data_IF_609972406622
#
_entry.id   IF_609972406622
#
_cell.length_a   1.000
_cell.length_b   1.000
_cell.length_c   1.000
_cell.angle_alpha   90.00
_cell.angle_beta   90.00
_cell.angle_gamma   90.00
#
_symmetry.space_group_name_H-M   'P 1'
#
loop_
_entity.id
_entity.type
_entity.pdbx_description
1 polymer ?
#
# COMPACT_ATOMS: atom_id res chain seq x y z
N UNK A 1 -0.03 -11.51 -8.65
CA UNK A 1 -1.07 -10.84 -9.21
C UNK A 1 -1.64 -11.46 -10.40
N UNK A 2 -2.89 -12.26 -10.62
CA UNK A 2 -2.77 -12.94 -12.05
C UNK A 2 -3.26 -12.06 -12.84
N UNK A 3 -3.86 -10.58 -12.59
CA UNK A 3 -4.34 -9.83 -13.80
C UNK A 3 -3.90 -8.77 -13.88
N UNK A 4 -1.97 -8.47 -13.78
CA UNK A 4 -1.07 -8.06 -13.93
C UNK A 4 -0.39 -8.32 -14.54
N UNK A 5 0.48 -7.65 -16.04
CA UNK A 5 1.45 -8.27 -16.47
C UNK A 5 2.70 -7.65 -15.84
N UNK A 6 4.31 -8.24 -15.69
CA UNK A 6 5.36 -7.90 -15.65
C UNK A 6 5.63 -6.22 -16.17
N UNK A 7 6.17 -5.45 -14.91
CA UNK A 7 6.56 -4.11 -15.10
C UNK A 7 5.02 -3.27 -15.03
N UNK A 8 3.91 -4.25 -14.61
CA UNK A 8 2.74 -3.22 -14.41
C UNK A 8 2.82 -2.53 -13.27
N UNK A 9 2.17 -1.25 -13.36
CA UNK A 9 1.80 -0.54 -11.70
C UNK A 9 0.75 -0.79 -11.11
N UNK A 10 0.88 -0.54 -9.80
CA UNK A 10 -0.44 -0.89 -8.96
C UNK A 10 0.07 0.64 -8.43
N UNK A 11 -1.23 1.24 -8.22
CA UNK A 11 -1.42 3.27 -7.27
C UNK A 11 -2.54 3.16 -6.68
N UNK A 12 -2.53 2.99 -5.05
CA UNK A 12 -2.78 2.66 -4.33
C UNK A 12 -2.82 3.84 -3.14
N UNK A 13 -4.57 4.74 -3.24
CA UNK A 13 -4.39 5.83 -2.53
C UNK A 13 -4.49 6.15 -0.95
N UNK A 14 -4.14 6.92 0.06
CA UNK A 14 -5.11 6.95 0.65
C UNK A 14 -4.42 5.90 2.25
N UNK A 15 -2.90 5.75 2.21
CA UNK A 15 -2.44 4.25 2.42
C UNK A 15 -1.71 4.88 3.93
N UNK A 16 -1.52 6.40 4.08
CA UNK A 16 -1.64 7.18 5.45
C UNK A 16 -2.50 7.09 6.27
N UNK A 17 -3.83 7.05 5.79
CA UNK A 17 -5.29 6.74 6.27
C UNK A 17 -5.55 7.97 7.29
N UNK A 18 -5.18 9.21 7.16
CA UNK A 18 -4.90 10.34 7.64
C UNK A 18 -4.13 10.28 9.30
N UNK A 19 -3.00 9.19 8.91
CA UNK A 19 -2.49 9.03 10.44
C UNK A 19 -2.79 8.09 11.23
N UNK A 20 -4.40 7.65 11.09
CA UNK A 20 -4.44 6.34 12.25
C UNK A 20 -3.36 4.98 11.54
N UNK A 21 -3.25 5.18 11.13
CA UNK A 21 -2.28 4.04 10.80
C UNK A 21 -0.92 3.96 11.97
N UNK A 22 -0.94 4.73 12.40
CA UNK A 22 -0.08 5.30 13.65
C UNK A 22 -0.59 4.54 15.44
N UNK A 23 -1.98 4.70 15.03
CA UNK A 23 -2.94 4.14 16.01
C UNK A 23 -3.98 3.47 15.76
N UNK A 24 -4.34 2.30 14.89
CA UNK A 24 -5.27 2.18 14.43
C UNK A 24 -6.18 1.50 15.67
N UNK A 25 -7.89 2.05 15.96
CA UNK A 25 -8.51 1.70 16.69
C UNK A 25 -9.78 1.01 16.07
N UNK A 26 -9.94 0.99 14.49
CA UNK A 26 -10.87 0.65 14.02
C UNK A 26 -10.69 -0.25 13.11
N UNK A 27 -11.55 -1.22 12.64
CA UNK A 27 -11.27 -2.34 12.01
C UNK A 27 -10.90 -1.89 10.56
N UNK A 28 -11.51 -0.73 10.35
CA UNK A 28 -10.71 -0.23 8.73
C UNK A 28 -9.15 -0.10 8.73
N UNK A 29 -8.90 1.16 9.92
CA UNK A 29 -7.74 1.32 10.38
C UNK A 29 -6.84 0.19 10.17
N UNK A 30 -6.52 -1.09 11.16
CA UNK A 30 -6.27 -2.25 10.94
C UNK A 30 -5.82 -3.03 9.28
N UNK A 31 -7.27 -2.60 8.94
CA UNK A 31 -7.29 -3.23 7.45
C UNK A 31 -5.78 -2.87 6.43
N UNK A 32 -6.21 -1.08 6.54
CA UNK A 32 -4.70 -0.40 6.15
C UNK A 32 -3.59 -0.91 6.72
N UNK A 33 -3.11 -0.68 7.58
CA UNK A 33 -1.71 -1.57 8.14
C UNK A 33 -1.78 -2.67 8.01
N UNK A 34 -2.75 -3.63 8.32
CA UNK A 34 -2.10 -4.76 7.53
C UNK A 34 -1.89 -4.64 5.76
N UNK A 35 -2.79 -4.11 5.02
CA UNK A 35 -2.27 -3.73 3.47
C UNK A 35 -0.99 -3.25 3.28
N UNK A 36 -0.33 -2.36 4.45
CA UNK A 36 0.80 -1.64 3.89
C UNK A 36 1.98 -2.75 4.47
N UNK A 37 1.77 -3.90 5.17
CA UNK A 37 2.67 -4.62 5.41
C UNK A 37 2.61 -5.93 4.71
N UNK A 38 1.26 -6.00 3.90
CA UNK A 38 1.71 -7.39 2.96
C UNK A 38 2.06 -7.00 1.51
N UNK A 39 2.01 -5.19 0.86
CA UNK A 39 2.71 -4.63 0.11
C UNK A 39 3.81 -4.25 0.64
N UNK A 40 4.55 -4.06 2.02
CA UNK A 40 6.36 -3.91 1.88
C UNK A 40 6.82 -5.63 1.88
N UNK A 41 6.21 -5.97 2.08
CA UNK A 41 6.45 -7.79 2.75
C UNK A 41 6.21 -8.45 1.05
N UNK A 42 5.68 -8.22 0.20
CA UNK A 42 5.48 -8.72 -0.94
C UNK A 42 6.54 -9.13 -1.92
N UNK A 43 7.55 -10.17 -2.41
CA UNK A 43 8.26 -10.48 -3.73
C UNK A 43 8.02 -9.95 -4.68
N UNK A 44 6.87 -10.36 -4.70
CA UNK A 44 6.20 -9.85 -6.40
C UNK A 44 6.26 -8.60 -6.97
N UNK A 45 6.58 -7.27 -6.03
CA UNK A 45 6.37 -6.41 -6.16
C UNK A 45 7.60 -5.33 -5.88
N UNK A 46 8.04 -4.50 -6.51
CA UNK A 46 9.12 -3.51 -5.92
C UNK A 46 8.59 -2.29 -5.75
N UNK A 47 7.82 -1.41 -4.49
CA UNK A 47 7.28 -0.76 -3.73
C UNK A 47 7.66 0.67 -3.32
N UNK A 48 7.01 1.89 -3.21
CA UNK A 48 7.67 2.82 -2.79
C UNK A 48 6.28 3.50 -2.20
N UNK A 49 6.45 3.82 -0.74
CA UNK A 49 5.30 4.91 -0.17
C UNK A 49 6.13 6.32 -0.32
N UNK A 50 4.98 7.18 -0.88
CA UNK A 50 5.15 8.72 -0.99
C UNK A 50 4.04 9.58 -0.30
N UNK A 51 4.83 10.50 0.42
CA UNK A 51 3.95 11.49 1.23
C UNK A 51 3.39 12.53 0.44
N UNK A 52 2.78 11.99 -0.72
CA UNK A 52 2.02 12.79 -1.61
C UNK A 52 0.27 12.75 -0.88
N UNK A 53 -0.47 13.95 -0.92
CA UNK A 53 -1.55 13.58 -0.23
C UNK A 53 -1.45 12.64 1.19
N UNK A 54 -2.83 11.93 1.01
CA UNK A 54 -3.09 11.16 2.37
C UNK A 54 -2.06 9.52 2.36
N UNK A 55 -0.84 9.99 1.44
CA UNK A 55 -0.31 8.80 1.17
C UNK A 55 -0.30 7.91 -0.09
N UNK A 56 0.41 8.03 -1.10
CA UNK A 56 0.23 6.64 -2.00
C UNK A 56 1.18 5.61 -2.21
N UNK A 57 0.69 5.01 -2.09
CA UNK A 57 1.59 3.49 -2.57
C UNK A 57 2.26 3.16 -4.19
N UNK A 58 3.37 3.32 -4.54
CA UNK A 58 3.17 3.10 -6.27
C UNK A 58 4.14 1.52 -6.08
N UNK A 59 3.30 0.41 -6.45
CA UNK A 59 3.80 -0.93 -6.79
C UNK A 59 4.42 -1.32 -8.14
N UNK A 60 5.33 -1.89 -8.34
CA UNK A 60 5.42 -2.40 -9.69
C UNK A 60 5.83 -3.65 -9.92
N UNK A 61 5.01 -4.41 -10.42
CA UNK A 61 4.99 -5.93 -10.72
C UNK A 61 6.38 -6.21 -11.58
N UNK A 62 6.75 -7.11 -10.77
CA UNK A 62 7.80 -7.66 -11.71
C UNK A 62 7.83 -8.81 -12.46
#
# INVERSE_FOLDING_TARGET
MPRMRPGGLLVVDNVLWSGRVLDPQAPDDHAIVDFNELVRADPRVDSIMLSVGDGITVARVR
#
